data_IF_678238771122
#
_entry.id   IF_678238771122
#
_cell.length_a   1.000
_cell.length_b   1.000
_cell.length_c   1.000
_cell.angle_alpha   90.00
_cell.angle_beta   90.00
_cell.angle_gamma   90.00
#
_symmetry.space_group_name_H-M   'P 1'
#
loop_
_entity.id
_entity.type
_entity.pdbx_description
1 polymer ?
#
# COMPACT_ATOMS: atom_id res chain seq x y z
N UNK A 1 -24.81 -28.73 -13.46
CA UNK A 1 -24.73 -28.86 -12.19
C UNK A 1 -25.99 -28.13 -11.47
N UNK A 2 -26.64 -28.56 -11.36
CA UNK A 2 -28.04 -28.09 -10.43
C UNK A 2 -27.52 -28.24 -8.76
N UNK A 3 -26.84 -27.69 -8.57
CA UNK A 3 -26.31 -27.52 -7.00
C UNK A 3 -27.81 -26.42 -6.06
N UNK A 4 -28.29 -27.58 -5.60
CA UNK A 4 -29.53 -26.54 -4.81
C UNK A 4 -29.05 -26.51 -3.45
N UNK A 5 -28.74 -25.26 -3.00
CA UNK A 5 -28.18 -24.59 -1.43
C UNK A 5 -29.23 -24.64 -0.61
N UNK A 6 -29.35 -26.08 0.36
CA UNK A 6 -29.65 -26.36 1.31
C UNK A 6 -29.48 -24.97 2.33
N UNK A 7 -30.28 -23.90 2.49
CA UNK A 7 -30.10 -22.79 3.36
C UNK A 7 -31.04 -21.46 2.99
N UNK A 8 -31.16 -20.88 3.67
CA UNK A 8 -32.53 -19.91 3.32
C UNK A 8 -31.34 -18.70 2.42
N UNK A 9 -31.84 -18.46 1.09
CA UNK A 9 -31.29 -17.43 0.39
C UNK A 9 -30.95 -16.53 1.12
N UNK A 10 -31.22 -16.07 1.95
CA UNK A 10 -31.47 -14.38 2.26
C UNK A 10 -30.42 -14.34 3.46
N UNK A 11 -29.80 -13.06 2.99
CA UNK A 11 -28.39 -12.86 3.49
C UNK A 11 -28.99 -11.68 4.57
N UNK A 12 -29.96 -10.94 4.05
CA UNK A 12 -30.30 -10.12 5.45
C UNK A 12 -31.71 -9.40 5.68
N UNK A 13 -32.89 -9.55 6.28
CA UNK A 13 -34.15 -9.66 6.07
C UNK A 13 -34.66 -10.13 4.61
N UNK A 14 -35.11 -9.53 3.75
CA UNK A 14 -35.88 -9.83 2.37
C UNK A 14 -34.24 -10.50 1.82
N UNK A 15 -33.44 -9.47 1.92
CA UNK A 15 -32.02 -9.92 0.42
C UNK A 15 -31.75 -11.26 0.28
N UNK A 16 -31.63 -11.27 -0.85
CA UNK A 16 -31.34 -12.89 -1.04
C UNK A 16 -30.02 -12.80 -1.85
N UNK A 17 -28.99 -13.87 -1.73
CA UNK A 17 -27.90 -13.83 -2.41
C UNK A 17 -28.14 -13.42 -4.05
N UNK A 18 -29.20 -14.31 -4.71
CA UNK A 18 -29.29 -13.83 -6.15
C UNK A 18 -29.22 -12.31 -6.31
N UNK A 19 -30.46 -11.85 -5.27
CA UNK A 19 -30.17 -10.00 -5.60
C UNK A 19 -29.35 -9.09 -5.41
N UNK A 20 -28.50 -9.98 -4.19
CA UNK A 20 -27.20 -9.20 -4.15
C UNK A 20 -25.80 -9.49 -5.73
N UNK A 21 -26.07 -10.44 -5.87
CA UNK A 21 -24.92 -10.92 -6.78
C UNK A 21 -25.33 -10.31 -8.60
N UNK A 22 -26.81 -10.27 -8.50
CA UNK A 22 -27.02 -9.81 -9.55
C UNK A 22 -26.77 -8.57 -10.33
N UNK A 23 -26.41 -7.84 -8.80
CA UNK A 23 -25.87 -6.16 -9.97
C UNK A 23 -25.07 -6.12 -10.24
N UNK A 24 -23.63 -7.18 -9.73
CA UNK A 24 -22.00 -7.05 -9.33
C UNK A 24 -21.90 -7.44 -10.68
N UNK A 25 -22.76 -8.70 -11.20
CA UNK A 25 -22.44 -9.73 -12.17
C UNK A 25 -22.80 -8.94 -13.64
N UNK A 26 -23.87 -8.39 -13.91
CA UNK A 26 -24.88 -7.82 -14.79
C UNK A 26 -24.56 -6.38 -14.76
N UNK A 27 -24.24 -5.26 -14.29
CA UNK A 27 -24.19 -3.46 -14.53
C UNK A 27 -22.10 -3.17 -14.16
N UNK A 28 -21.75 -2.30 -15.08
CA UNK A 28 -20.89 -1.69 -14.81
C UNK A 28 -20.65 -0.62 -13.87
N UNK A 29 -19.85 -0.17 -13.38
CA UNK A 29 -19.26 0.58 -12.30
C UNK A 29 -19.21 -0.28 -11.00
N UNK A 30 -19.31 0.34 -9.96
CA UNK A 30 -19.35 0.61 -8.93
C UNK A 30 -19.87 1.25 -7.71
N UNK A 31 -21.05 0.71 -6.59
CA UNK A 31 -21.16 1.66 -5.57
C UNK A 31 -20.16 2.74 -5.34
N UNK A 32 -20.79 4.11 -4.95
CA UNK A 32 -20.47 5.28 -4.04
C UNK A 32 -20.78 4.89 -2.71
N UNK A 33 -20.37 4.93 -1.66
CA UNK A 33 -20.84 4.67 -0.59
C UNK A 33 -20.45 6.06 0.63
N UNK A 34 -21.26 7.24 0.93
CA UNK A 34 -20.86 8.07 1.63
C UNK A 34 -21.27 7.66 2.97
N UNK A 35 -20.34 7.51 4.18
CA UNK A 35 -20.25 7.71 5.40
C UNK A 35 -19.84 9.27 6.14
N UNK A 36 -21.00 9.66 6.72
CA UNK A 36 -21.05 10.89 7.68
C UNK A 36 -21.18 10.64 9.22
N UNK A 37 -20.63 11.70 9.66
CA UNK A 37 -20.55 11.56 10.99
C UNK A 37 -21.44 13.07 11.66
N UNK A 38 -22.48 13.36 11.71
CA UNK A 38 -23.21 14.43 11.67
C UNK A 38 -24.09 14.23 12.68
N UNK A 39 -24.42 15.61 13.41
CA UNK A 39 -25.28 15.63 14.63
C UNK A 39 -25.50 14.52 15.30
N UNK A 40 -23.80 13.89 15.77
CA UNK A 40 -23.98 12.66 16.40
C UNK A 40 -24.82 11.27 16.14
N UNK A 41 -24.46 11.05 15.17
CA UNK A 41 -24.92 9.74 13.97
C UNK A 41 -24.46 9.96 13.29
N UNK A 42 -23.92 8.27 12.96
CA UNK A 42 -23.72 7.99 12.06
C UNK A 42 -24.55 7.59 10.62
N UNK A 43 -24.58 8.36 9.70
CA UNK A 43 -25.35 8.32 8.54
C UNK A 43 -24.67 7.55 7.07
N UNK A 44 -25.08 6.24 6.52
CA UNK A 44 -24.20 5.57 5.63
C UNK A 44 -25.30 5.60 4.41
N UNK A 45 -24.66 6.30 3.37
CA UNK A 45 -25.72 6.20 2.00
C UNK A 45 -24.73 5.90 0.52
N UNK A 46 -25.72 5.70 -0.39
CA UNK A 46 -25.25 5.70 -1.40
C UNK A 46 -25.48 6.85 -2.26
N UNK A 47 -24.36 7.36 -3.04
CA UNK A 47 -24.30 8.06 -4.14
C UNK A 47 -25.04 7.30 -5.51
N UNK A 48 -26.33 7.91 -5.05
CA UNK A 48 -26.71 7.55 -6.88
C UNK A 48 -26.52 8.49 -7.87
N UNK A 49 -26.46 10.17 -7.67
CA UNK A 49 -26.34 10.61 -8.19
C UNK A 49 -24.53 10.41 -9.59
N UNK A 50 -23.58 9.99 -8.47
CA UNK A 50 -22.54 9.86 -8.43
C UNK A 50 -22.34 8.46 -9.57
N UNK A 51 -23.50 7.61 -9.55
CA UNK A 51 -23.51 6.76 -10.07
C UNK A 51 -24.65 6.26 -10.98
N UNK A 52 -24.83 7.38 -11.77
CA UNK A 52 -26.01 7.49 -13.03
C UNK A 52 -27.53 7.05 -12.63
N UNK A 53 -27.87 7.33 -11.37
CA UNK A 53 -29.14 6.62 -10.72
C UNK A 53 -29.10 5.27 -10.45
N UNK A 54 -27.65 4.72 -10.28
CA UNK A 54 -27.81 2.97 -9.97
C UNK A 54 -27.48 3.18 -8.33
N UNK A 55 -28.54 1.92 -8.03
CA UNK A 55 -27.82 1.35 -6.53
C UNK A 55 -27.59 0.24 -6.50
N UNK A 56 -26.92 -0.27 -5.65
CA UNK A 56 -26.48 -2.32 -5.23
C UNK A 56 -26.91 -2.22 -3.98
N UNK A 57 -27.08 -3.49 -3.35
CA UNK A 57 -26.98 -3.79 -1.97
C UNK A 57 -25.36 -4.13 -1.85
N UNK A 58 -25.18 -3.23 -0.55
CA UNK A 58 -23.48 -3.24 -0.61
C UNK A 58 -23.41 -3.66 0.84
N UNK A 59 -22.77 -4.92 1.10
CA UNK A 59 -21.86 -5.52 2.53
C UNK A 59 -20.83 -4.38 2.36
N UNK A 60 -21.05 -3.72 3.78
CA UNK A 60 -20.69 -2.65 4.50
C UNK A 60 -19.40 -3.66 5.36
N UNK A 61 -18.33 -3.75 5.32
CA UNK A 61 -17.50 -4.01 7.04
C UNK A 61 -17.39 -2.97 7.79
N UNK A 62 -17.33 -2.95 8.91
CA UNK A 62 -17.41 -1.95 9.79
C UNK A 62 -16.75 -2.48 10.90
N UNK A 63 -15.27 -2.15 11.07
CA UNK A 63 -14.32 -1.87 12.33
C UNK A 63 -14.87 -1.82 13.42
N UNK A 64 -15.21 -2.23 14.58
CA UNK A 64 -15.17 -1.40 15.69
C UNK A 64 -13.78 -1.52 16.49
N UNK A 65 -13.15 -0.40 16.56
CA UNK A 65 -11.81 0.02 16.63
C UNK A 65 -11.21 -0.12 17.89
N UNK A 66 -12.25 0.00 19.26
CA UNK A 66 -12.19 -0.04 20.62
C UNK A 66 -11.86 -1.89 20.97
N UNK A 67 -12.67 -2.41 20.17
CA UNK A 67 -13.10 -3.65 20.69
C UNK A 67 -12.85 -5.04 19.56
N UNK A 68 -12.18 -4.56 18.50
CA UNK A 68 -11.56 -5.35 17.39
C UNK A 68 -12.85 -5.81 16.78
N UNK A 69 -13.33 -5.55 16.81
CA UNK A 69 -15.11 -6.42 16.47
C UNK A 69 -15.09 -5.96 15.01
N UNK A 70 -15.80 -6.98 13.90
CA UNK A 70 -16.10 -6.73 12.66
C UNK A 70 -17.60 -6.47 12.88
N UNK A 71 -18.37 -5.89 12.22
CA UNK A 71 -19.62 -5.78 11.91
C UNK A 71 -19.67 -5.63 10.71
N UNK A 72 -21.01 -6.48 9.87
CA UNK A 72 -21.32 -6.92 8.62
C UNK A 72 -22.65 -5.78 8.78
N UNK A 73 -22.92 -4.94 7.95
CA UNK A 73 -24.18 -4.30 7.55
C UNK A 73 -24.51 -4.04 6.06
N UNK A 74 -25.60 -4.53 5.56
CA UNK A 74 -26.18 -4.61 4.30
C UNK A 74 -26.82 -2.97 4.03
N UNK A 75 -25.92 -2.14 3.78
CA UNK A 75 -26.72 -1.12 2.78
C UNK A 75 -27.36 -0.98 1.52
N UNK A 76 -28.82 -1.50 1.81
CA UNK A 76 -29.60 -1.40 0.82
C UNK A 76 -29.91 -0.45 -0.30
N UNK A 77 -30.46 -0.64 -1.59
CA UNK A 77 -30.87 -0.31 -2.39
C UNK A 77 -31.59 1.13 -2.27
N UNK A 78 -32.13 1.11 -1.28
CA UNK A 78 -33.31 2.41 -0.63
C UNK A 78 -32.81 3.44 0.63
N UNK A 79 -31.21 2.80 0.28
CA UNK A 79 -30.78 3.11 1.44
C UNK A 79 -30.52 3.16 2.91
N UNK A 80 -31.62 2.08 3.34
CA UNK A 80 -31.86 1.66 4.47
C UNK A 80 -31.02 0.32 4.99
N UNK A 81 -30.42 0.30 5.89
CA UNK A 81 -29.21 -0.53 6.82
C UNK A 81 -30.05 -1.47 7.40
N UNK A 82 -30.04 -2.82 6.71
CA UNK A 82 -30.39 -4.11 7.33
C UNK A 82 -28.94 -5.11 8.34
N UNK A 83 -28.66 -5.04 9.43
CA UNK A 83 -28.00 -5.89 10.15
C UNK A 83 -28.10 -7.24 10.87
N UNK A 84 -27.83 -8.17 10.39
CA UNK A 84 -28.37 -9.56 11.11
C UNK A 84 -28.60 -9.44 13.07
N UNK A 85 -27.34 -8.76 13.22
CA UNK A 85 -26.67 -8.18 15.04
C UNK A 85 -27.70 -7.05 15.06
N UNK A 86 -28.33 -6.54 14.69
CA UNK A 86 -29.24 -5.51 14.68
C UNK A 86 -28.28 -4.53 15.37
N UNK A 87 -27.07 -4.33 14.51
CA UNK A 87 -25.37 -3.49 15.16
C UNK A 87 -26.55 -1.89 14.99
N UNK A 88 -26.65 -1.22 15.70
CA UNK A 88 -26.49 0.32 15.64
C UNK A 88 -24.55 1.06 16.25
N UNK A 89 -24.04 2.03 14.94
CA UNK A 89 -23.64 2.65 15.44
C UNK A 89 -23.72 3.50 16.32
N UNK A 90 -22.57 3.38 17.42
CA UNK A 90 -22.48 4.12 18.64
C UNK A 90 -21.61 5.14 18.31
N UNK A 91 -22.00 6.48 17.70
CA UNK A 91 -21.81 8.27 17.23
C UNK A 91 -20.28 8.16 18.26
N UNK A 92 -20.16 7.42 19.67
CA UNK A 92 -18.95 7.71 20.34
C UNK A 92 -17.58 7.22 20.26
N UNK A 93 -18.14 5.75 19.67
CA UNK A 93 -17.39 5.38 19.11
C UNK A 93 -16.26 5.48 17.96
N UNK A 94 -15.27 4.58 17.19
CA UNK A 94 -14.73 5.25 16.29
C UNK A 94 -14.44 4.28 15.93
N UNK A 95 -14.49 4.11 13.47
CA UNK A 95 -14.90 2.56 13.01
C UNK A 95 -14.25 2.88 11.70
N UNK A 96 -13.59 1.98 11.26
CA UNK A 96 -13.28 1.87 10.17
C UNK A 96 -14.40 1.33 9.13
N UNK A 97 -14.51 1.92 7.99
CA UNK A 97 -15.27 1.34 7.04
C UNK A 97 -14.39 0.70 5.83
N UNK A 98 -15.23 -0.12 5.82
CA UNK A 98 -14.90 -1.43 4.55
C UNK A 98 -13.33 -1.30 4.86
N UNK A 99 -13.58 -2.32 6.00
CA UNK A 99 -12.56 -3.35 6.68
C UNK A 99 -11.60 -3.67 6.14
N UNK A 100 -10.05 -3.46 6.05
CA UNK A 100 -9.29 -4.70 5.00
C UNK A 100 -9.64 -4.55 3.37
N UNK A 101 -10.83 -3.44 3.05
CA UNK A 101 -11.01 -3.57 1.56
C UNK A 101 -11.96 -4.42 0.89
N UNK A 102 -12.25 -4.95 1.82
CA UNK A 102 -13.50 -6.68 1.61
C UNK A 102 -14.53 -6.37 0.74
N UNK A 103 -14.71 -5.01 0.98
CA UNK A 103 -16.03 -4.80 -0.24
C UNK A 103 -15.54 -4.16 -1.33
N UNK A 104 -16.39 -4.81 -2.53
CA UNK A 104 -16.48 -3.83 -3.65
C UNK A 104 -17.29 -2.62 -3.98
N UNK A 105 -16.79 -1.56 -3.22
CA UNK A 105 -17.78 -0.28 -3.42
C UNK A 105 -16.29 1.04 -3.32
N UNK A 106 -16.67 1.75 -3.81
CA UNK A 106 -16.00 2.99 -3.50
C UNK A 106 -16.35 3.74 -2.13
N UNK A 107 -15.76 4.23 -0.62
CA UNK A 107 -16.21 4.68 0.26
C UNK A 107 -15.44 6.21 0.40
N UNK A 108 -16.35 7.34 0.83
CA UNK A 108 -16.46 8.70 1.15
C UNK A 108 -16.71 8.79 2.40
N UNK A 109 -15.36 8.69 3.21
CA UNK A 109 -15.83 9.16 4.78
C UNK A 109 -15.64 10.43 5.00
N UNK A 110 -16.24 10.69 5.50
CA UNK A 110 -15.88 12.59 5.78
C UNK A 110 -14.80 12.59 6.64
N UNK A 111 -14.55 13.88 6.72
CA UNK A 111 -13.25 14.20 7.95
C UNK A 111 -13.79 13.83 9.04
N UNK A 112 -15.03 14.05 9.63
CA UNK A 112 -15.16 13.94 11.09
C UNK A 112 -15.18 12.70 11.74
N UNK A 113 -15.59 11.77 10.81
CA UNK A 113 -15.38 10.02 10.82
C UNK A 113 -13.79 9.81 10.59
N UNK A 114 -13.23 10.05 9.83
CA UNK A 114 -11.76 10.11 9.18
C UNK A 114 -11.03 10.70 10.78
N UNK A 115 -11.02 11.64 11.11
CA UNK A 115 -10.34 12.24 11.93
C UNK A 115 -10.64 11.17 13.86
N UNK A 116 -11.56 11.36 14.22
CA UNK A 116 -12.26 10.24 14.83
C UNK A 116 -11.50 8.75 15.13
N UNK A 117 -11.55 8.40 13.82
CA UNK A 117 -10.60 7.25 13.41
C UNK A 117 -9.31 7.37 14.11
N UNK A 118 -8.60 8.26 13.59
CA UNK A 118 -6.65 8.66 14.19
C UNK A 118 -7.06 9.08 15.07
N UNK A 119 -8.00 9.56 16.15
CA UNK A 119 -7.90 9.92 17.21
C UNK A 119 -7.87 8.54 18.43
N UNK A 120 -8.76 7.62 17.65
CA UNK A 120 -8.69 6.60 18.73
C UNK A 120 -7.80 5.23 18.74
N UNK A 121 -6.98 5.11 17.59
CA UNK A 121 -5.50 4.32 17.85
C UNK A 121 -5.13 5.11 16.65
N UNK A 122 -3.32 4.57 17.28
CA UNK A 122 -1.98 4.84 16.39
C UNK A 122 -2.70 4.38 15.16
N UNK A 123 -2.24 5.52 14.12
CA UNK A 123 -2.53 4.52 13.17
C UNK A 123 -1.17 3.77 12.40
N UNK A 124 -0.34 3.46 12.91
CA UNK A 124 0.66 2.47 12.80
C UNK A 124 0.29 0.96 13.33
N UNK A 125 -0.71 0.98 14.35
CA UNK A 125 -1.24 -0.73 14.46
C UNK A 125 -2.46 -0.85 13.60
N UNK A 126 -2.75 0.04 12.77
CA UNK A 126 -3.78 -0.71 11.85
C UNK A 126 -3.18 -1.63 11.10
N UNK A 127 -3.57 -2.41 10.14
CA UNK A 127 -3.29 -3.19 8.58
C UNK A 127 -3.08 -2.04 7.62
N UNK A 128 -2.25 -2.71 6.83
CA UNK A 128 -1.86 -2.26 5.37
C UNK A 128 -2.85 -1.37 4.68
N UNK A 129 -4.42 -2.40 4.66
CA UNK A 129 -5.51 -1.86 3.70
C UNK A 129 -6.50 -0.94 4.37
N UNK A 130 -6.46 -0.82 5.82
CA UNK A 130 -7.05 -0.13 6.75
C UNK A 130 -6.17 1.46 6.59
N UNK A 131 -4.99 1.29 6.93
CA UNK A 131 -4.07 2.37 6.76
C UNK A 131 -4.18 3.23 5.37
N UNK A 132 -4.40 2.08 4.09
CA UNK A 132 -4.28 2.79 2.53
C UNK A 132 -5.76 3.71 2.91
N UNK A 133 -6.72 3.32 3.12
CA UNK A 133 -8.26 3.37 2.82
C UNK A 133 -8.01 4.66 3.73
N UNK A 134 -7.59 5.10 5.19
CA UNK A 134 -7.70 6.29 6.37
C UNK A 134 -7.11 7.53 5.70
N UNK A 135 -5.64 6.91 4.67
CA UNK A 135 -4.94 7.83 4.26
C UNK A 135 -6.02 8.88 2.97
N UNK A 136 -6.48 8.16 2.35
CA UNK A 136 -7.20 8.66 1.65
C UNK A 136 -8.62 9.48 1.79
N UNK A 137 -8.66 9.90 3.43
CA UNK A 137 -9.50 10.11 4.20
C UNK A 137 -9.11 11.62 4.70
N UNK A 138 -7.97 11.74 5.12
CA UNK A 138 -7.25 12.44 6.03
C UNK A 138 -7.55 13.80 5.15
N UNK A 139 -7.95 14.90 6.49
CA UNK A 139 -8.44 16.01 5.63
C UNK A 139 -6.88 16.62 6.17
N UNK A 140 -6.68 18.31 5.46
CA UNK A 140 -5.25 18.95 5.13
C UNK A 140 -5.74 19.73 6.57
N UNK A 141 -4.39 19.97 7.09
CA UNK A 141 -4.60 21.39 8.36
C UNK A 141 -5.10 20.31 9.71
N UNK A 142 -5.13 19.38 10.20
CA UNK A 142 -5.55 18.75 11.53
C UNK A 142 -4.72 18.89 12.38
N UNK A 143 -4.90 18.83 13.20
CA UNK A 143 -4.02 18.73 14.60
C UNK A 143 -3.10 17.31 14.69
N UNK A 144 -3.27 16.21 13.75
CA UNK A 144 -2.58 15.34 13.64
C UNK A 144 -1.55 15.55 12.30
N UNK A 145 -1.47 16.94 11.90
CA UNK A 145 -0.88 17.09 10.53
C UNK A 145 -1.71 16.66 8.94
N UNK A 146 -0.63 16.53 7.99
CA UNK A 146 -1.06 16.38 6.83
C UNK A 146 -0.77 14.79 6.67
N UNK A 147 -1.30 14.69 5.61
CA UNK A 147 -1.31 12.77 5.26
C UNK A 147 0.05 12.46 4.90
N UNK A 148 1.27 13.36 4.97
CA UNK A 148 2.54 13.15 5.21
C UNK A 148 3.25 13.33 6.29
N UNK A 149 2.74 13.98 7.50
CA UNK A 149 2.90 13.82 8.97
C UNK A 149 2.51 12.78 9.37
N UNK A 150 1.38 12.20 9.34
CA UNK A 150 0.65 10.52 9.39
C UNK A 150 1.83 9.66 9.08
N UNK A 151 1.99 9.74 7.77
CA UNK A 151 3.15 8.57 7.03
C UNK A 151 3.96 8.84 7.59
N UNK A 152 4.65 10.30 7.99
CA UNK A 152 6.34 10.14 8.66
C UNK A 152 6.43 9.29 10.10
N UNK A 153 5.24 10.31 11.01
CA UNK A 153 5.06 9.25 11.94
C UNK A 153 5.30 7.81 12.05
N UNK A 154 4.44 6.94 11.41
CA UNK A 154 4.42 5.95 11.15
C UNK A 154 5.39 4.98 10.55
N UNK A 155 6.52 5.81 9.75
CA UNK A 155 7.55 5.91 9.61
C UNK A 155 8.83 6.10 10.97
N UNK A 156 8.68 6.24 11.39
CA UNK A 156 9.42 6.89 12.70
C UNK A 156 9.47 5.45 13.64
N UNK A 157 7.92 5.06 13.68
CA UNK A 157 7.77 4.37 14.34
C UNK A 157 8.04 2.77 14.14
N UNK A 158 7.54 2.46 12.87
CA UNK A 158 7.78 1.11 12.23
C UNK A 158 9.29 1.13 11.57
N UNK A 159 10.59 2.15 11.10
CA UNK A 159 11.23 2.42 10.63
C UNK A 159 10.93 1.23 9.37
N UNK A 160 12.31 0.24 9.24
CA UNK A 160 11.87 -1.09 8.19
C UNK A 160 11.41 -1.61 8.14
N UNK A 161 10.25 -1.79 8.79
CA UNK A 161 8.93 -2.44 9.26
C UNK A 161 7.92 -1.87 8.70
N UNK A 162 8.03 -0.51 8.24
CA UNK A 162 6.70 -0.15 7.63
C UNK A 162 6.70 -0.34 5.89
N UNK A 163 5.04 -0.41 5.60
CA UNK A 163 4.69 -0.57 4.46
C UNK A 163 5.04 0.04 3.27
N UNK A 164 5.66 -0.20 2.04
CA UNK A 164 6.60 0.52 1.43
C UNK A 164 5.30 1.98 0.38
N UNK A 165 4.25 1.41 0.72
CA UNK A 165 3.43 2.39 -0.02
C UNK A 165 3.25 3.73 0.67
N UNK A 166 3.82 4.20 2.21
CA UNK A 166 3.74 4.87 3.07
C UNK A 166 4.87 6.21 2.73
N UNK A 167 5.91 5.46 1.35
CA UNK A 167 7.09 6.30 1.11
C UNK A 167 6.43 7.47 0.18
N UNK A 168 5.25 6.97 -0.51
CA UNK A 168 4.68 7.76 -1.82
C UNK A 168 4.22 9.13 -0.70
N UNK A 169 4.12 9.15 0.59
CA UNK A 169 3.75 10.15 1.16
C UNK A 169 4.68 11.14 1.88
N UNK A 170 5.65 10.68 1.72
CA UNK A 170 6.99 11.72 2.18
C UNK A 170 7.11 12.76 2.03
N UNK A 171 6.90 13.83 2.21
CA UNK A 171 7.73 14.95 1.58
C UNK A 171 9.05 14.91 1.35
N UNK A 172 9.17 16.13 0.44
CA UNK A 172 10.87 16.63 0.27
C UNK A 172 11.39 17.17 1.54
N UNK A 173 11.49 17.52 2.22
CA UNK A 173 11.65 17.92 3.82
C UNK A 173 12.18 17.12 4.19
N UNK A 174 11.42 16.25 4.79
CA UNK A 174 12.12 15.07 5.63
C UNK A 174 12.88 13.85 4.89
N UNK A 175 12.24 13.81 3.73
CA UNK A 175 13.01 13.04 2.38
C UNK A 175 14.56 12.49 3.05
N UNK A 176 15.47 13.07 3.64
CA UNK A 176 16.83 12.34 3.61
C UNK A 176 17.01 11.89 5.16
N UNK A 177 15.93 12.11 6.07
CA UNK A 177 15.40 12.44 7.31
C UNK A 177 15.01 10.67 7.58
N UNK A 178 14.02 10.36 6.57
CA UNK A 178 13.55 8.75 6.59
C UNK A 178 14.16 8.31 5.52
N UNK A 179 15.38 8.73 4.67
CA UNK A 179 16.17 7.67 4.29
C UNK A 179 16.73 7.24 5.36
N UNK A 180 17.49 8.12 6.33
CA UNK A 180 18.33 7.57 7.44
C UNK A 180 17.48 6.42 8.23
N UNK A 181 16.30 6.96 8.49
CA UNK A 181 15.56 6.09 9.66
C UNK A 181 15.15 4.39 8.85
N UNK A 182 15.17 4.50 7.79
CA UNK A 182 15.17 3.09 7.02
C UNK A 182 16.14 2.48 6.80
N UNK A 183 16.77 2.93 6.26
CA UNK A 183 18.18 2.29 5.85
C UNK A 183 18.99 1.70 7.34
N UNK A 184 19.15 2.55 8.29
CA UNK A 184 19.57 2.36 9.52
C UNK A 184 19.37 1.16 10.22
N UNK A 185 18.26 0.79 9.92
CA UNK A 185 17.45 -0.83 10.46
C UNK A 185 16.88 -1.55 9.38
N UNK A 186 17.59 -1.40 8.23
CA UNK A 186 17.16 -2.02 6.73
C UNK A 186 17.45 -3.71 6.91
N UNK A 187 16.71 -4.34 6.78
CA UNK A 187 17.31 -6.21 6.54
C UNK A 187 17.15 -6.39 5.20
N UNK A 188 18.67 -6.32 4.83
CA UNK A 188 18.78 -6.89 3.28
C UNK A 188 18.53 -8.32 2.75
N UNK A 189 18.36 -8.71 3.50
CA UNK A 189 17.45 -10.23 3.43
C UNK A 189 16.24 -10.01 2.08
N UNK A 190 16.42 -10.85 1.11
CA UNK A 190 15.35 -10.70 0.32
C UNK A 190 14.23 -11.36 0.09
N UNK A 191 13.49 -11.25 1.40
CA UNK A 191 12.00 -11.07 1.65
C UNK A 191 11.04 -10.27 0.62
N UNK A 192 9.60 -10.89 0.43
CA UNK A 192 8.99 -10.07 -0.55
C UNK A 192 8.62 -8.50 0.03
N UNK A 193 8.52 -8.60 1.46
CA UNK A 193 8.45 -7.15 1.68
C UNK A 193 9.52 -6.49 2.01
N UNK A 194 10.73 -6.74 2.21
CA UNK A 194 12.24 -6.06 1.88
C UNK A 194 12.55 -5.63 0.44
N UNK A 195 12.03 -6.90 -0.25
CA UNK A 195 12.50 -6.47 -1.91
C UNK A 195 11.57 -5.12 -2.38
N UNK A 196 10.30 -5.05 -2.38
CA UNK A 196 9.30 -4.12 -2.04
C UNK A 196 9.85 -2.97 -1.72
N UNK A 197 9.82 -2.66 -0.36
CA UNK A 197 10.64 -1.67 0.45
C UNK A 197 12.29 -1.15 -0.27
N UNK A 198 12.67 -1.55 -0.25
CA UNK A 198 14.24 -1.27 -1.01
C UNK A 198 14.35 -0.95 -2.21
N UNK A 199 13.24 -1.14 -3.08
CA UNK A 199 13.32 -0.96 -4.43
C UNK A 199 12.39 0.25 -4.60
N UNK A 200 11.87 0.78 -3.31
CA UNK A 200 11.28 2.42 -3.32
C UNK A 200 12.63 3.14 -2.97
N UNK A 201 12.57 2.66 -1.88
CA UNK A 201 13.59 3.63 -1.03
C UNK A 201 15.16 3.43 -1.20
N UNK A 202 15.54 2.96 -1.67
CA UNK A 202 17.60 2.53 -1.51
C UNK A 202 17.94 3.07 -2.34
N UNK A 203 17.57 3.49 -3.58
CA UNK A 203 18.07 4.37 -4.95
C UNK A 203 18.00 5.50 -4.06
N UNK A 204 16.74 6.24 -3.94
CA UNK A 204 16.75 7.59 -3.44
C UNK A 204 17.75 7.64 -2.00
N UNK A 205 18.18 6.97 -0.93
CA UNK A 205 18.72 6.64 0.12
C UNK A 205 20.41 7.11 -0.30
N UNK A 206 20.51 6.02 -1.37
CA UNK A 206 22.02 6.38 -2.16
C UNK A 206 22.07 7.66 -2.51
N UNK A 207 21.61 8.14 -3.32
CA UNK A 207 21.48 9.45 -4.28
C UNK A 207 21.96 10.66 -3.06
N UNK A 208 20.55 10.53 -1.91
CA UNK A 208 21.18 11.78 -0.95
C UNK A 208 21.87 11.50 -0.11
N UNK A 209 22.85 10.63 -0.22
CA UNK A 209 23.82 10.38 0.73
C UNK A 209 23.23 9.54 2.17
N UNK A 210 22.42 8.86 2.65
CA UNK A 210 21.96 8.02 3.54
C UNK A 210 23.15 7.34 4.20
N UNK A 211 23.47 7.46 5.16
CA UNK A 211 25.19 7.01 5.38
C UNK A 211 24.83 5.46 5.84
N UNK A 212 24.30 4.61 6.52
CA UNK A 212 23.90 3.51 6.25
C UNK A 212 23.80 3.02 4.87
N UNK A 213 22.26 3.82 4.26
CA UNK A 213 22.55 3.04 2.88
C UNK A 213 23.56 2.78 1.91
N UNK A 214 24.55 4.34 1.74
CA UNK A 214 25.69 4.10 1.00
C UNK A 214 26.50 3.50 1.37
N UNK A 215 26.96 3.10 2.65
CA UNK A 215 27.86 1.87 3.37
C UNK A 215 27.66 0.55 2.96
N UNK A 216 26.22 -0.12 2.82
CA UNK A 216 25.83 -1.36 2.78
C UNK A 216 25.95 -1.52 1.03
N UNK A 217 25.43 -0.25 0.29
CA UNK A 217 25.66 -0.50 -0.83
C UNK A 217 26.40 -0.68 -1.96
N UNK A 218 27.93 0.02 -0.87
CA UNK A 218 28.85 -0.11 -1.15
C UNK A 218 29.65 -1.17 -0.95
N UNK A 219 29.32 -2.04 -0.32
CA UNK A 219 29.56 -3.74 0.17
C UNK A 219 29.50 -4.42 -0.42
N UNK A 220 27.75 -4.26 -0.84
CA UNK A 220 27.06 -5.35 -2.50
C UNK A 220 27.27 -4.79 -3.86
N UNK A 221 28.42 -3.70 -3.88
CA UNK A 221 29.07 -3.19 -4.89
C UNK A 221 30.31 -3.79 -5.13
N UNK A 222 31.15 -3.99 -3.70
CA UNK A 222 32.70 -4.70 -4.26
C UNK A 222 32.27 -6.39 -4.15
N UNK A 223 30.90 -6.68 -3.51
CA UNK A 223 30.58 -8.27 -3.68
C UNK A 223 30.08 -8.51 -5.19
N UNK A 224 29.47 -7.67 -6.08
CA UNK A 224 29.07 -7.59 -7.46
C UNK A 224 30.46 -7.60 -8.43
N UNK A 225 31.26 -6.93 -7.93
CA UNK A 225 32.77 -6.61 -8.85
C UNK A 225 33.38 -8.14 -8.91
N UNK A 226 33.14 -8.63 -7.56
CA UNK A 226 33.78 -10.24 -7.24
C UNK A 226 33.00 -11.33 -8.24
N UNK A 227 31.62 -11.34 -7.96
CA UNK A 227 30.86 -12.12 -8.16
C UNK A 227 30.48 -12.07 -10.10
N UNK A 228 30.76 -10.93 -10.57
CA UNK A 228 30.51 -10.32 -12.19
C UNK A 228 31.78 -10.28 -12.60
N UNK A 229 33.65 -10.70 -11.98
CA UNK A 229 34.45 -10.45 -12.63
C UNK A 229 34.42 -10.98 -14.02
N UNK A 230 35.42 -10.19 -14.99
CA UNK A 230 35.88 -10.67 -16.02
C UNK A 230 36.21 -12.39 -16.22
N UNK A 231 35.28 -12.91 -17.49
CA UNK A 231 35.39 -14.81 -17.10
C UNK A 231 34.42 -15.22 -16.64
N UNK A 232 33.28 -14.49 -15.77
CA UNK A 232 31.95 -14.96 -14.94
C UNK A 232 31.03 -14.56 -16.15
N UNK A 233 30.18 -15.89 -15.74
CA UNK A 233 28.48 -15.79 -16.67
C UNK A 233 27.69 -14.51 -16.00
N UNK A 234 27.44 -13.60 -16.93
CA UNK A 234 26.96 -12.43 -16.76
C UNK A 234 25.43 -12.95 -15.96
N UNK A 235 24.86 -14.05 -17.14
CA UNK A 235 23.58 -14.07 -16.73
C UNK A 235 23.10 -14.23 -14.91
N UNK A 236 24.28 -15.23 -14.60
CA UNK A 236 23.96 -15.66 -13.33
C UNK A 236 24.84 -14.99 -12.28
N UNK A 237 25.88 -14.44 -12.65
CA UNK A 237 26.43 -13.39 -11.80
C UNK A 237 26.01 -12.25 -11.28
N UNK A 238 24.99 -11.36 -11.05
CA UNK A 238 24.39 -10.58 -10.34
C UNK A 238 23.46 -11.01 -9.01
N UNK A 239 24.01 -11.63 -8.12
CA UNK A 239 23.34 -12.20 -7.04
C UNK A 239 22.25 -11.36 -5.98
N UNK A 240 22.94 -10.40 -6.30
CA UNK A 240 22.23 -9.07 -5.98
C UNK A 240 20.49 -9.25 -6.74
N UNK A 241 19.43 -9.42 -5.76
CA UNK A 241 18.35 -8.85 -5.80
C UNK A 241 17.86 -7.61 -6.75
N UNK A 242 17.11 -7.75 -8.01
CA UNK A 242 16.89 -6.92 -9.34
C UNK A 242 16.49 -5.69 -8.55
N UNK A 243 15.94 -5.23 -7.20
CA UNK A 243 15.20 -4.30 -6.87
C UNK A 243 16.25 -3.35 -6.15
N UNK A 244 17.33 -3.82 -5.81
CA UNK A 244 18.99 -3.14 -5.21
C UNK A 244 19.80 -2.65 -6.34
N UNK A 245 19.52 -3.44 -7.45
CA UNK A 245 20.92 -3.33 -8.22
C UNK A 245 21.03 -1.83 -8.63
N UNK A 246 20.38 -0.92 -8.59
CA UNK A 246 20.03 0.15 -9.15
C UNK A 246 20.59 1.63 -7.99
N UNK A 247 20.73 1.07 -6.87
CA UNK A 247 21.08 1.53 -5.56
C UNK A 247 22.75 1.49 -5.55
N UNK A 248 22.81 0.27 -5.84
CA UNK A 248 24.08 -0.67 -5.60
C UNK A 248 25.12 -0.03 -7.17
N UNK A 249 24.28 0.20 -8.14
CA UNK A 249 24.86 0.90 -9.55
C UNK A 249 25.34 2.17 -9.30
N UNK A 250 24.04 3.14 -8.87
CA UNK A 250 24.22 4.47 -8.27
C UNK A 250 25.56 4.71 -7.43
N UNK A 251 25.93 4.07 -6.47
CA UNK A 251 27.09 4.09 -5.36
C UNK A 251 28.16 3.81 -6.63
N UNK A 252 28.11 2.51 -7.04
CA UNK A 252 29.60 2.08 -7.82
C UNK A 252 29.91 2.69 -8.46
N UNK A 253 28.88 3.76 -9.59
CA UNK A 253 29.49 5.03 -10.50
C UNK A 253 29.89 6.05 -9.76
N UNK A 254 30.41 5.82 -8.18
CA UNK A 254 30.60 7.50 -7.80
C UNK A 254 32.50 7.22 -7.99
N UNK A 255 32.81 6.55 -8.08
CA UNK A 255 34.31 6.60 -8.40
C UNK A 255 34.83 5.68 -9.86
N UNK A 256 36.23 6.21 -10.28
CA UNK A 256 36.09 5.75 -11.93
C UNK A 256 36.11 4.45 -11.67
N UNK A 257 36.94 3.88 -11.22
CA UNK A 257 36.73 2.38 -10.96
C UNK A 257 35.75 1.48 -11.43
N UNK A 258 34.70 2.04 -10.49
CA UNK A 258 33.39 1.11 -10.53
C UNK A 258 32.51 2.16 -11.56
N UNK A 259 32.78 3.02 -12.17
CA UNK A 259 32.28 3.79 -13.45
C UNK A 259 32.53 2.61 -14.58
N UNK A 260 34.04 2.31 -14.30
CA UNK A 260 35.09 1.95 -15.85
C UNK A 260 34.08 0.11 -15.71
N UNK A 261 33.85 -0.47 -14.12
CA UNK A 261 33.74 -1.49 -14.14
C UNK A 261 32.22 -2.14 -14.73
N UNK A 262 31.10 -1.10 -14.43
CA UNK A 262 29.71 -1.05 -14.74
C UNK A 262 29.89 -0.68 -16.57
N UNK A 263 30.58 -0.25 -17.28
CA UNK A 263 30.90 0.48 -18.32
C UNK A 263 31.13 -1.15 -19.09
N UNK A 264 32.41 -1.62 -18.67
CA UNK A 264 32.77 -3.22 -19.17
C UNK A 264 31.89 -4.17 -18.61
N UNK A 265 31.05 -4.36 -17.58
CA UNK A 265 29.99 -5.02 -17.88
C UNK A 265 28.45 -4.84 -18.70
N UNK A 266 28.34 -3.76 -18.74
CA UNK A 266 27.33 -3.44 -19.74
C UNK A 266 27.91 -3.64 -21.32
N UNK A 267 28.78 -3.32 -21.74
CA UNK A 267 29.24 -4.16 -22.85
C UNK A 267 29.33 -5.75 -22.87
N UNK A 268 29.69 -6.03 -21.66
CA UNK A 268 29.63 -7.68 -21.81
C UNK A 268 28.19 -8.27 -22.17
N UNK A 269 27.13 -7.39 -21.45
CA UNK A 269 25.47 -8.10 -22.07
C UNK A 269 25.25 -7.45 -23.01
N UNK A 270 25.86 -6.56 -23.72
CA UNK A 270 25.54 -6.09 -25.52
C UNK A 270 25.63 -6.91 -26.46
N UNK A 271 27.34 -7.74 -25.61
CA UNK A 271 28.36 -8.72 -26.77
C UNK A 271 27.11 -10.16 -26.35
N UNK A 272 26.74 -10.43 -25.38
CA UNK A 272 26.18 -11.73 -25.19
C UNK A 272 24.76 -12.33 -25.99
N UNK A 273 24.38 -13.72 -26.13
CA UNK A 273 23.82 -14.17 -27.38
C UNK A 273 22.25 -13.55 -26.84
N UNK A 274 22.20 -13.53 -25.31
CA UNK A 274 20.84 -13.16 -24.32
C UNK A 274 20.69 -12.03 -24.26
N UNK A 275 21.23 -11.11 -25.02
CA UNK A 275 21.40 -9.59 -24.63
C UNK A 275 19.80 -9.15 -24.73
N UNK A 276 18.92 -9.06 -25.57
CA UNK A 276 17.62 -9.13 -25.56
C UNK A 276 16.80 -9.28 -24.12
N UNK A 277 17.09 -11.26 -24.14
CA UNK A 277 16.40 -11.40 -22.22
C UNK A 277 16.91 -10.06 -20.96
N UNK A 278 18.46 -9.77 -21.45
CA UNK A 278 18.91 -8.84 -20.15
C UNK A 278 18.31 -7.50 -20.26
N UNK A 279 18.09 -6.52 -21.55
CA UNK A 279 17.16 -5.53 -21.39
C UNK A 279 17.08 -5.04 -20.05
N UNK A 280 15.82 -5.59 -19.23
CA UNK A 280 15.97 -5.00 -17.89
C UNK A 280 17.01 -4.56 -17.16
N UNK A 281 18.40 -5.65 -17.37
CA UNK A 281 19.58 -5.38 -17.09
C UNK A 281 20.23 -3.97 -17.26
N UNK A 282 20.23 -4.32 -18.15
CA UNK A 282 20.71 -2.95 -19.06
C UNK A 282 20.27 -1.88 -18.56
N UNK A 283 18.88 -1.45 -18.88
CA UNK A 283 18.17 -0.32 -18.17
C UNK A 283 18.50 0.10 -16.84
N UNK A 284 18.99 -0.76 -15.66
CA UNK A 284 19.17 -0.47 -14.67
C UNK A 284 20.55 0.58 -14.78
N UNK A 285 21.81 -0.13 -15.63
CA UNK A 285 23.02 0.88 -15.67
C UNK A 285 22.80 1.67 -16.62
N UNK A 286 21.70 2.82 -16.78
CA UNK A 286 21.66 4.01 -16.89
C UNK A 286 21.84 4.93 -16.46
N UNK A 287 23.55 5.43 -16.42
CA UNK A 287 23.92 6.72 -15.29
C UNK A 287 24.73 7.59 -15.99
#
# INVERSE_FOLDING_TARGET
>A
MRGSAKGTDKLCGSLTVTEYLKDYFLRTGSPIVNVTLENNQYRIEQDSAASDGKTWNVPVFVLDIANKKEHLLWLLKDNSICSRDNVKLDPQKAYIFNNEGKGFAVFNVNDRAALKTLESLKFSELSVHNMQHLLDHVPTGTSYGDVSDIAYGAIVEKKSKVPYFLLRHVDDKRELEVWNILSDDFDYKPTVENRLLGGYFLQPAVRANATSAVRETAKLFEQFKRDCAVGKDIVECPRIVPEYRRAVYDQGAKTEEGLKFLRDYRKRIEAHPLQEWMTPEQNRLQY
#
